data_IF_112643310145
#
_entry.id   IF_112643310145
#
_cell.length_a   1.000
_cell.length_b   1.000
_cell.length_c   1.000
_cell.angle_alpha   90.00
_cell.angle_beta   90.00
_cell.angle_gamma   90.00
#
_symmetry.space_group_name_H-M   'P 1'
#
loop_
_entity.id
_entity.type
_entity.pdbx_description
1 polymer ?
#
# COMPACT_ATOMS: atom_id res chain seq x y z
N UNK A 1 17.71 14.14 -14.02
CA UNK A 1 16.65 13.51 -14.18
C UNK A 1 16.31 12.53 -15.21
N UNK A 2 15.97 13.01 -16.41
CA UNK A 2 15.22 12.07 -17.69
C UNK A 2 16.00 11.12 -17.82
N UNK A 3 17.62 11.40 -18.45
CA UNK A 3 18.39 9.96 -18.88
C UNK A 3 18.48 9.27 -18.08
N UNK A 4 18.67 9.50 -16.56
CA UNK A 4 19.03 8.43 -15.52
C UNK A 4 17.68 7.65 -14.85
N UNK A 5 16.16 8.34 -15.81
CA UNK A 5 14.91 7.70 -15.77
C UNK A 5 15.25 6.71 -16.71
N UNK A 6 15.47 6.86 -18.31
CA UNK A 6 15.76 5.68 -18.74
C UNK A 6 16.43 4.94 -18.59
N UNK A 7 17.79 4.78 -18.16
CA UNK A 7 18.45 3.65 -17.47
C UNK A 7 17.46 2.88 -16.67
N UNK A 8 17.38 3.42 -15.63
CA UNK A 8 16.50 2.98 -14.50
C UNK A 8 15.36 2.14 -15.30
N UNK A 9 14.73 2.35 -16.29
CA UNK A 9 13.38 1.72 -17.06
C UNK A 9 14.09 0.92 -17.60
N UNK A 10 15.66 0.84 -18.57
CA UNK A 10 16.31 0.02 -19.15
C UNK A 10 16.41 -1.27 -17.95
N UNK A 11 17.06 -1.30 -17.02
CA UNK A 11 17.38 -1.67 -16.04
C UNK A 11 16.09 -2.87 -15.33
N UNK A 12 15.02 -2.73 -15.29
CA UNK A 12 13.72 -3.16 -14.65
C UNK A 12 13.04 -2.27 -13.61
N UNK A 13 13.80 -1.42 -13.14
CA UNK A 13 13.75 -0.72 -11.94
C UNK A 13 12.66 0.90 -12.10
N UNK A 14 11.33 0.19 -11.85
CA UNK A 14 10.03 1.07 -12.50
C UNK A 14 9.41 1.86 -11.61
N UNK A 15 9.68 1.35 -10.39
CA UNK A 15 9.07 2.46 -9.25
C UNK A 15 10.19 3.75 -9.30
N UNK A 16 11.62 3.58 -9.72
CA UNK A 16 12.72 4.63 -9.43
C UNK A 16 12.56 5.57 -10.60
N UNK A 17 12.53 4.69 -11.60
CA UNK A 17 12.04 5.81 -12.70
C UNK A 17 11.28 6.06 -13.03
N UNK A 18 9.93 5.93 -12.39
CA UNK A 18 8.37 6.42 -12.07
C UNK A 18 8.88 8.17 -11.71
N UNK A 19 9.67 7.35 -10.34
CA UNK A 19 9.82 8.66 -9.93
C UNK A 19 10.40 9.80 -10.27
N UNK A 20 11.65 9.22 -11.10
CA UNK A 20 12.43 10.45 -11.62
C UNK A 20 11.70 10.67 -12.98
N UNK A 21 10.83 10.30 -13.64
CA UNK A 21 9.90 11.28 -14.87
C UNK A 21 9.25 11.43 -13.92
N UNK A 22 8.89 11.85 -13.13
CA UNK A 22 7.67 12.47 -12.15
C UNK A 22 8.70 13.81 -12.00
N UNK A 23 9.72 13.67 -11.83
CA UNK A 23 10.70 15.06 -10.87
C UNK A 23 11.29 15.68 -11.71
N UNK A 24 11.48 15.14 -12.67
CA UNK A 24 12.14 15.61 -14.15
C UNK A 24 11.07 16.51 -15.02
N UNK A 25 9.92 15.72 -14.64
CA UNK A 25 8.36 16.67 -15.45
C UNK A 25 7.98 18.13 -14.31
N UNK A 26 8.30 17.46 -12.95
CA UNK A 26 7.86 19.18 -12.42
C UNK A 26 8.60 20.26 -12.24
N UNK A 27 10.21 19.66 -12.51
CA UNK A 27 11.26 20.83 -12.67
C UNK A 27 11.06 21.33 -14.11
N UNK A 28 10.13 20.92 -15.21
CA UNK A 28 10.19 20.96 -16.53
C UNK A 28 8.87 22.48 -16.28
N UNK A 29 7.81 21.86 -15.63
CA UNK A 29 6.87 22.71 -15.31
C UNK A 29 7.16 23.38 -14.76
N UNK A 30 7.98 23.49 -13.35
CA UNK A 30 7.99 24.54 -12.80
C UNK A 30 9.29 26.17 -13.72
N UNK A 31 10.05 25.49 -14.71
CA UNK A 31 11.19 26.27 -15.53
C UNK A 31 9.65 26.60 -16.47
N UNK A 32 8.53 25.94 -16.97
CA UNK A 32 8.26 26.98 -17.97
C UNK A 32 7.38 28.34 -17.27
N UNK A 33 6.68 27.46 -16.01
CA UNK A 33 6.22 29.05 -15.17
C UNK A 33 6.89 29.93 -15.06
N UNK A 34 8.19 29.82 -14.84
CA UNK A 34 9.39 30.76 -14.35
C UNK A 34 9.69 31.55 -16.18
N UNK A 35 9.34 30.75 -17.08
CA UNK A 35 10.20 31.50 -18.11
C UNK A 35 8.94 32.59 -18.81
N UNK A 36 7.87 31.75 -18.88
CA UNK A 36 6.13 32.42 -19.68
C UNK A 36 6.33 33.64 -19.12
N UNK A 37 6.38 34.69 -18.27
CA UNK A 37 6.14 35.67 -17.68
C UNK A 37 7.28 36.81 -17.91
N UNK A 38 8.78 35.97 -18.20
CA UNK A 38 9.64 37.18 -18.63
C UNK A 38 9.75 37.46 -20.09
N UNK A 39 9.85 38.97 -20.56
CA UNK A 39 9.93 39.86 -21.53
C UNK A 39 11.19 39.01 -21.94
N UNK A 40 11.20 38.75 -23.29
CA UNK A 40 12.25 38.45 -24.24
C UNK A 40 12.80 36.51 -23.65
N UNK A 41 11.39 35.99 -23.09
CA UNK A 41 11.45 34.52 -22.99
C UNK A 41 12.29 33.72 -24.71
N UNK A 42 13.26 33.06 -24.44
CA UNK A 42 13.06 32.32 -25.86
C UNK A 42 12.15 30.78 -25.93
N UNK A 43 11.56 31.22 -26.91
CA UNK A 43 10.39 30.66 -27.57
C UNK A 43 10.97 29.21 -27.72
N UNK A 44 12.34 29.04 -28.39
CA UNK A 44 12.74 27.97 -28.73
C UNK A 44 12.73 26.91 -27.68
N UNK A 45 13.58 26.98 -26.16
CA UNK A 45 13.52 26.53 -25.28
C UNK A 45 12.27 26.35 -24.18
N UNK A 46 11.48 26.97 -24.40
CA UNK A 46 10.20 26.83 -24.02
C UNK A 46 9.21 25.62 -24.31
N UNK A 47 9.85 25.96 -25.88
CA UNK A 47 8.95 24.78 -26.52
C UNK A 47 9.90 23.22 -26.13
N UNK A 48 11.02 23.40 -26.17
CA UNK A 48 11.63 21.82 -26.03
C UNK A 48 11.30 21.70 -24.42
N UNK A 49 11.17 22.79 -23.68
CA UNK A 49 10.74 22.37 -22.11
C UNK A 49 9.43 21.64 -22.24
N UNK A 50 8.84 22.17 -22.80
CA UNK A 50 7.39 21.49 -22.75
C UNK A 50 7.19 20.22 -23.66
N UNK A 51 7.88 19.69 -24.50
CA UNK A 51 8.46 18.55 -25.53
C UNK A 51 8.87 17.64 -24.31
N UNK A 52 9.57 17.95 -23.62
CA UNK A 52 9.93 16.98 -22.41
C UNK A 52 9.20 16.74 -21.47
N UNK A 53 8.35 17.58 -20.97
CA UNK A 53 7.38 17.94 -19.67
C UNK A 53 5.98 16.22 -20.49
N UNK A 54 5.87 16.21 -21.62
CA UNK A 54 4.98 15.64 -22.48
C UNK A 54 5.73 13.93 -22.52
N UNK A 55 7.49 14.48 -22.65
CA UNK A 55 7.68 13.03 -22.96
C UNK A 55 8.04 12.19 -21.62
N UNK A 56 8.09 13.12 -20.18
CA UNK A 56 8.01 12.31 -19.00
C UNK A 56 6.77 12.14 -18.67
N UNK A 57 5.28 12.92 -19.36
CA UNK A 57 4.42 11.91 -18.82
C UNK A 57 3.83 10.63 -19.80
N UNK A 58 4.68 10.82 -20.81
CA UNK A 58 3.67 9.34 -21.50
C UNK A 58 4.88 8.24 -21.27
N UNK A 59 6.31 8.59 -20.77
CA UNK A 59 7.12 7.47 -20.22
C UNK A 59 6.62 7.00 -18.71
N UNK A 60 6.29 7.98 -17.59
CA UNK A 60 6.05 7.70 -16.15
C UNK A 60 4.23 6.58 -16.64
N UNK A 61 3.57 7.24 -17.72
CA UNK A 61 2.37 6.05 -17.65
C UNK A 61 3.08 4.56 -18.49
N UNK A 62 3.74 4.64 -19.07
CA UNK A 62 4.10 3.43 -19.65
C UNK A 62 5.04 2.40 -18.48
N UNK A 63 5.77 3.28 -17.60
CA UNK A 63 6.32 2.54 -16.47
C UNK A 63 5.14 1.92 -15.83
N UNK A 64 4.46 2.93 -15.59
CA UNK A 64 3.19 2.37 -14.18
C UNK A 64 2.66 0.94 -14.56
N UNK A 65 2.25 1.06 -16.40
CA UNK A 65 1.47 0.03 -16.97
C UNK A 65 2.31 -1.20 -16.83
N UNK A 66 3.81 -0.98 -17.12
CA UNK A 66 4.56 -2.07 -16.83
C UNK A 66 4.86 -2.71 -16.09
N UNK A 67 4.88 -1.84 -15.02
CA UNK A 67 4.44 -2.32 -13.46
C UNK A 67 3.37 -3.57 -12.98
N UNK A 68 2.51 -2.76 -13.55
CA UNK A 68 0.79 -3.44 -13.36
C UNK A 68 0.28 -4.48 -13.90
N UNK A 69 1.43 -4.63 -15.36
CA UNK A 69 1.24 -6.15 -16.28
C UNK A 69 2.38 -7.05 -15.26
N UNK A 70 3.27 -6.85 -14.54
CA UNK A 70 4.18 -7.91 -14.12
C UNK A 70 3.42 -8.26 -12.87
N UNK A 71 2.83 -7.34 -12.27
CA UNK A 71 2.33 -7.40 -10.92
C UNK A 71 1.51 -8.43 -10.93
N UNK A 72 0.40 -8.08 -12.29
CA UNK A 72 -0.74 -9.55 -12.57
C UNK A 72 -0.20 -10.45 -12.86
N UNK A 73 0.82 -10.39 -13.77
CA UNK A 73 1.62 -11.85 -13.86
C UNK A 73 2.52 -12.42 -12.68
N UNK A 74 2.74 -11.91 -11.65
CA UNK A 74 3.17 -12.62 -10.57
C UNK A 74 2.03 -13.14 -9.24
N UNK A 75 0.70 -12.21 -9.52
CA UNK A 75 -0.87 -12.65 -8.91
C UNK A 75 -1.13 -13.98 -9.54
N UNK A 76 -0.57 -14.19 -10.78
CA UNK A 76 -1.51 -15.13 -11.89
C UNK A 76 -0.71 -16.15 -11.44
N UNK A 77 0.45 -16.09 -11.10
CA UNK A 77 1.64 -17.49 -10.60
C UNK A 77 0.98 -17.61 -9.38
N UNK A 78 0.64 -16.91 -8.62
CA UNK A 78 0.45 -17.10 -7.03
C UNK A 78 -1.12 -18.01 -7.28
N UNK A 79 -2.06 -17.13 -7.77
CA UNK A 79 -2.86 -18.14 -7.67
C UNK A 79 -3.29 -19.37 -8.46
N UNK A 80 -2.55 -19.41 -9.94
CA UNK A 80 -2.08 -21.15 -10.56
C UNK A 80 -1.74 -21.54 -8.87
N UNK A 81 -0.58 -21.38 -8.14
CA UNK A 81 -0.37 -22.30 -7.34
C UNK A 81 -0.79 -22.70 -6.07
N UNK A 82 -1.84 -21.12 -5.77
CA UNK A 82 -2.47 -21.63 -4.76
C UNK A 82 -4.13 -22.71 -4.99
N UNK A 83 -4.53 -22.36 -6.52
CA UNK A 83 -5.45 -22.98 -7.51
C UNK A 83 -4.86 -24.79 -7.38
N UNK A 84 -3.82 -24.72 -7.46
CA UNK A 84 -3.16 -25.90 -7.43
C UNK A 84 -2.81 -27.16 -6.01
N UNK A 85 -3.58 -25.83 -5.01
CA UNK A 85 -3.63 -26.78 -3.73
C UNK A 85 -4.95 -26.76 -3.44
N UNK A 86 -5.71 -27.64 -4.07
CA UNK A 86 -6.69 -27.91 -3.84
C UNK A 86 -6.79 -28.96 -2.70
N UNK A 87 -7.71 -28.76 -1.54
CA UNK A 87 -8.45 -29.14 -0.32
C UNK A 87 -9.57 -30.41 -0.96
N UNK A 88 -9.85 -30.59 -2.49
CA UNK A 88 -10.86 -31.36 -2.67
C UNK A 88 -10.17 -32.75 -2.37
N UNK A 89 -10.12 -33.45 -1.60
CA UNK A 89 -9.74 -35.34 -1.85
C UNK A 89 -10.71 -35.66 -2.95
N UNK A 90 -9.97 -35.80 -4.08
CA UNK A 90 -10.14 -36.44 -5.16
C UNK A 90 -9.12 -36.42 -6.02
N UNK A 91 -8.12 -37.28 -5.44
CA UNK A 91 -7.45 -38.39 -6.16
C UNK A 91 -6.62 -38.97 -5.76
N UNK A 92 -6.39 -39.76 -4.11
CA UNK A 92 -5.26 -41.22 -4.61
C UNK A 92 -6.04 -42.35 -3.38
N UNK A 93 -7.10 -43.03 -3.83
CA UNK A 93 -7.84 -44.29 -3.61
C UNK A 93 -6.44 -44.60 -2.85
N UNK A 94 -5.74 -44.03 -1.31
CA UNK A 94 -5.33 -44.92 -0.57
C UNK A 94 -6.02 -44.71 0.73
N UNK A 95 -6.98 -45.34 1.66
CA UNK A 95 -7.81 -45.07 2.68
C UNK A 95 -7.34 -45.13 3.86
N UNK A 96 -6.14 -44.31 4.33
CA UNK A 96 -5.69 -43.98 6.03
C UNK A 96 -6.69 -42.82 6.20
N UNK A 97 -8.04 -43.48 6.95
CA UNK A 97 -8.48 -42.23 7.63
C UNK A 97 -7.63 -41.79 9.23
N UNK A 98 -7.53 -40.63 9.14
CA UNK A 98 -6.48 -40.33 10.08
C UNK A 98 -7.14 -40.30 11.20
N UNK A 99 -5.78 -39.84 12.52
CA UNK A 99 -6.07 -40.76 13.73
C UNK A 99 -7.06 -40.54 15.01
N UNK A 100 -7.56 -39.36 14.02
CA UNK A 100 -8.93 -38.29 15.02
C UNK A 100 -10.08 -39.24 14.72
N UNK A 101 -10.41 -39.86 12.78
CA UNK A 101 -11.29 -40.80 12.49
C UNK A 101 -11.27 -42.31 13.53
N UNK A 102 -9.79 -42.84 14.42
CA UNK A 102 -9.97 -43.76 14.51
C UNK A 102 -9.83 -44.01 15.72
N UNK A 103 -10.55 -43.53 17.20
CA UNK A 103 -9.75 -43.61 18.29
C UNK A 103 -10.15 -44.93 19.24
N UNK A 104 -11.00 -45.46 18.69
CA UNK A 104 -11.49 -46.77 18.99
C UNK A 104 -10.41 -48.10 18.74
N UNK A 105 -9.87 -48.25 17.83
CA UNK A 105 -8.68 -49.03 16.88
C UNK A 105 -7.28 -48.02 17.35
N UNK A 106 -6.35 -49.20 18.01
CA UNK A 106 -5.06 -48.98 18.03
C UNK A 106 -4.31 -48.93 16.76
N UNK A 107 -4.12 -48.63 15.82
CA UNK A 107 -3.08 -48.11 14.51
C UNK A 107 -2.00 -47.33 14.25
N UNK A 108 -1.47 -47.66 14.28
CA UNK A 108 0.05 -46.12 14.26
C UNK A 108 0.35 -45.64 12.68
N UNK A 109 -0.26 -44.72 13.16
CA UNK A 109 -0.97 -43.31 12.01
C UNK A 109 0.96 -42.99 11.69
N UNK A 110 1.84 -43.59 12.18
CA UNK A 110 3.14 -42.37 11.64
C UNK A 110 3.80 -44.03 10.67
N UNK A 111 2.99 -45.50 10.67
CA UNK A 111 3.98 -46.18 9.58
C UNK A 111 4.34 -46.94 10.50
N UNK A 112 5.68 -47.85 9.54
CA UNK A 112 6.68 -48.73 10.54
C UNK A 112 8.02 -47.81 9.89
N UNK A 113 9.16 -48.12 11.01
CA UNK A 113 10.18 -47.38 10.29
C UNK A 113 10.92 -47.45 8.99
N UNK A 114 10.32 -48.78 8.47
CA UNK A 114 11.02 -49.02 7.33
C UNK A 114 10.24 -48.14 6.03
N UNK A 115 8.77 -48.02 6.41
CA UNK A 115 7.71 -47.29 5.72
C UNK A 115 8.21 -46.36 4.98
N UNK A 116 8.00 -45.41 3.71
CA UNK A 116 8.22 -43.98 3.48
C UNK A 116 6.93 -43.10 3.60
N UNK A 117 6.02 -44.18 3.99
CA UNK A 117 4.35 -43.17 4.07
C UNK A 117 4.11 -42.06 4.76
N UNK A 118 3.45 -41.42 4.10
CA UNK A 118 3.53 -39.89 5.14
C UNK A 118 2.49 -40.42 6.46
N UNK A 119 2.89 -39.70 7.63
CA UNK A 119 2.55 -39.76 8.35
C UNK A 119 0.78 -38.94 8.18
N UNK A 120 -0.15 -39.74 8.90
CA UNK A 120 -1.52 -39.42 8.99
C UNK A 120 -2.29 -39.19 10.20
N UNK A 121 -2.02 -38.23 10.76
CA UNK A 121 -2.28 -38.25 12.31
C UNK A 121 -3.27 -36.99 12.52
N UNK A 122 -3.35 -35.50 11.37
CA UNK A 122 -4.59 -34.47 11.39
C UNK A 122 -4.18 -34.28 10.17
N UNK A 123 -5.72 -33.65 9.70
CA UNK A 123 -5.73 -33.03 8.42
C UNK A 123 -4.43 -31.56 9.04
N UNK A 124 -4.33 -31.57 7.50
CA UNK A 124 -3.26 -30.45 7.25
C UNK A 124 -3.32 -30.10 6.30
N UNK A 125 -3.83 -28.51 5.84
CA UNK A 125 -4.35 -27.47 6.97
C UNK A 125 -5.03 -27.91 7.42
N UNK A 126 -5.62 -27.45 8.90
CA UNK A 126 -6.44 -27.69 9.92
C UNK A 126 -8.09 -27.29 9.58
N UNK A 127 -8.89 -27.72 9.36
CA UNK A 127 -10.45 -27.10 9.12
C UNK A 127 -10.44 -25.67 10.17
N UNK A 128 -10.92 -24.67 9.32
CA UNK A 128 -11.15 -23.39 9.81
C UNK A 128 -12.35 -23.70 10.82
N UNK A 129 -12.27 -23.16 11.96
CA UNK A 129 -13.59 -23.33 13.08
C UNK A 129 -13.87 -22.02 13.27
N UNK A 130 -14.94 -21.72 13.87
CA UNK A 130 -15.38 -20.32 14.62
C UNK A 130 -14.80 -20.21 15.65
N UNK A 131 -13.71 -19.28 15.88
CA UNK A 131 -13.56 -19.24 17.33
C UNK A 131 -14.21 -18.01 18.15
N UNK A 132 -14.91 -17.98 19.27
CA UNK A 132 -15.51 -17.16 19.90
C UNK A 132 -14.05 -15.97 20.22
N UNK A 133 -14.39 -14.70 19.67
CA UNK A 133 -13.56 -13.59 19.97
C UNK A 133 -14.49 -12.78 21.03
N UNK A 134 -13.76 -12.19 21.98
CA UNK A 134 -13.55 -11.56 22.90
C UNK A 134 -14.43 -10.47 22.73
N UNK A 135 -15.33 -9.22 22.92
CA UNK A 135 -15.87 -8.57 22.31
C UNK A 135 -15.59 -7.42 22.27
N UNK A 136 -15.56 -6.65 21.21
CA UNK A 136 -14.96 -5.07 21.32
C UNK A 136 -15.29 -4.04 22.24
N UNK A 137 -14.55 -3.77 23.29
CA UNK A 137 -15.35 -2.75 24.27
C UNK A 137 -14.29 -1.37 23.91
N UNK A 138 -15.42 -0.25 23.40
CA UNK A 138 -14.59 0.82 23.29
C UNK A 138 -14.75 1.79 24.81
N UNK A 139 -13.47 2.49 25.06
CA UNK A 139 -13.67 3.75 25.80
C UNK A 139 -13.94 4.51 25.19
N UNK A 140 -15.31 5.56 25.68
CA UNK A 140 -16.22 6.86 25.03
C UNK A 140 -15.34 7.70 26.14
N UNK A 141 -15.86 6.78 27.30
CA UNK A 141 -15.73 8.05 28.19
C UNK A 141 -14.78 9.57 28.00
N UNK A 142 -13.35 8.90 27.53
CA UNK A 142 -12.17 10.05 27.46
C UNK A 142 -12.82 11.37 26.06
N UNK A 143 -13.64 11.06 25.22
CA UNK A 143 -14.09 11.80 23.93
C UNK A 143 -15.66 12.98 24.86
N UNK A 144 -15.58 12.30 25.99
CA UNK A 144 -16.45 13.79 26.74
C UNK A 144 -15.38 14.90 28.00
N UNK A 145 -14.12 14.48 28.19
CA UNK A 145 -13.43 15.13 28.95
C UNK A 145 -13.42 16.72 28.04
N UNK A 146 -13.79 17.73 28.84
CA UNK A 146 -13.56 19.01 28.55
C UNK A 146 -13.07 19.91 29.38
N UNK A 147 -12.46 20.87 28.86
CA UNK A 147 -11.80 21.85 30.04
C UNK A 147 -12.97 22.78 30.61
N UNK A 148 -12.82 22.99 31.73
CA UNK A 148 -13.61 23.97 32.24
C UNK A 148 -13.89 25.58 31.61
N UNK A 149 -14.72 26.19 31.49
CA UNK A 149 -14.65 27.47 30.82
C UNK A 149 -13.94 28.35 31.39
N UNK A 150 -12.89 28.77 31.15
CA UNK A 150 -11.98 29.83 31.69
C UNK A 150 -12.78 31.79 31.92
N UNK A 151 -13.63 31.75 31.05
CA UNK A 151 -13.95 33.36 30.86
C UNK A 151 -14.37 34.12 32.09
N UNK A 152 -14.51 33.60 33.17
CA UNK A 152 -14.54 33.99 34.63
C UNK A 152 -13.25 34.22 35.41
N UNK A 153 -12.44 33.57 34.62
CA UNK A 153 -11.04 33.72 35.61
C UNK A 153 -9.81 34.87 34.04
N UNK A 154 -10.35 35.31 33.38
CA UNK A 154 -9.80 36.56 32.39
C UNK A 154 -10.34 37.85 32.63
N UNK A 155 -9.35 38.73 33.03
CA UNK A 155 -9.72 40.29 33.11
C UNK A 155 -10.49 40.21 31.90
N UNK A 156 -11.30 40.97 31.57
CA UNK A 156 -11.78 41.89 30.91
C UNK A 156 -10.82 42.93 30.44
N UNK A 157 -10.49 43.37 29.37
CA UNK A 157 -9.74 44.51 29.10
C UNK A 157 -10.64 45.40 28.94
N UNK A 158 -10.70 46.70 29.95
CA UNK A 158 -11.49 48.18 29.86
C UNK A 158 -10.77 48.63 28.36
N UNK A 159 -11.74 48.67 27.70
CA UNK A 159 -11.64 49.33 26.40
C UNK A 159 -11.66 50.74 26.68
N UNK A 160 -10.04 51.02 26.52
CA UNK A 160 -9.62 52.86 26.43
C UNK A 160 -10.86 53.48 25.89
N UNK A 161 -11.15 54.49 26.79
CA UNK A 161 -11.93 55.28 26.44
C UNK A 161 -11.46 56.76 25.27
N UNK A 162 -12.00 56.78 23.68
CA UNK A 162 -11.81 57.99 22.54
C UNK A 162 -11.82 59.14 22.99
N UNK A 163 -11.92 59.40 24.31
CA UNK A 163 -12.11 60.93 24.73
C UNK A 163 -10.68 61.79 25.20
N UNK A 164 -9.56 61.38 24.93
CA UNK A 164 -8.70 61.55 25.71
C UNK A 164 -7.28 62.41 23.97
N UNK A 165 -8.18 62.63 23.03
CA UNK A 165 -7.75 63.14 22.02
C UNK A 165 -7.90 64.53 21.87
N UNK A 166 -8.44 65.04 22.96
CA UNK A 166 -9.38 66.50 22.67
C UNK A 166 -8.62 68.09 22.70
N UNK A 167 -7.31 67.21 23.76
CA UNK A 167 -6.37 68.29 24.64
C UNK A 167 -5.25 68.07 24.18
N UNK A 168 -4.85 68.28 23.24
CA UNK A 168 -3.39 68.43 23.15
C UNK A 168 -2.84 69.56 22.14
#
# INVERSE_FOLDING_TARGET
>A
CFYVAKSYSLAGKRAEAYALFSRAREHADSAIQSYQPLKGSNTIAVQELKELSDHCRTQKCLEHAMEVAETGKVQDKIFKGVSAISLTDADKKVSSKYLLERLDSYESAVGTAESKETPHIEKFPPLFQSVPCKPIVLDTAINVIEFPSLEGRVKKEEKKSLFGRWWR
#
